data_IF_281654165203
#
_entry.id   IF_281654165203
#
_cell.length_a   1.000
_cell.length_b   1.000
_cell.length_c   1.000
_cell.angle_alpha   90.00
_cell.angle_beta   90.00
_cell.angle_gamma   90.00
#
_symmetry.space_group_name_H-M   'P 1'
#
loop_
_entity.id
_entity.type
_entity.pdbx_description
1 polymer ?
#
# COMPACT_ATOMS: atom_id res chain seq x y z
N UNK A 1 12.44 -7.88 21.51
CA UNK A 1 11.78 -7.52 20.31
C UNK A 1 11.12 -9.12 20.00
N UNK A 2 10.02 -9.52 19.93
CA UNK A 2 9.41 -10.63 19.76
C UNK A 2 8.97 -10.97 18.12
N UNK A 3 8.80 -9.56 17.42
CA UNK A 3 7.69 -9.43 16.11
C UNK A 3 6.47 -9.83 16.22
N UNK A 4 5.67 -9.88 17.38
CA UNK A 4 4.87 -10.11 17.36
C UNK A 4 3.76 -9.52 16.72
N UNK A 5 4.20 -8.20 16.05
CA UNK A 5 3.11 -7.14 15.16
C UNK A 5 3.10 -7.78 13.80
N UNK A 6 3.88 -8.94 13.28
CA UNK A 6 3.75 -9.25 12.34
C UNK A 6 4.15 -11.29 12.85
N UNK A 7 3.47 -11.80 13.07
CA UNK A 7 3.70 -13.06 13.73
C UNK A 7 4.56 -14.11 12.74
N UNK A 8 3.85 -14.19 11.49
CA UNK A 8 4.20 -15.02 10.80
C UNK A 8 4.46 -14.89 9.52
N UNK A 9 5.75 -13.58 9.69
CA UNK A 9 6.02 -12.65 8.89
C UNK A 9 7.73 -13.73 8.74
N UNK A 10 8.43 -13.54 8.20
CA UNK A 10 9.98 -13.75 8.04
C UNK A 10 10.66 -13.28 8.99
N UNK A 11 11.78 -13.67 10.32
CA UNK A 11 12.23 -12.79 11.54
C UNK A 11 13.42 -12.27 10.88
N UNK A 12 13.42 -11.94 9.21
CA UNK A 12 14.97 -11.47 8.91
C UNK A 12 14.28 -9.89 8.54
N UNK A 13 12.90 -9.59 8.02
CA UNK A 13 12.18 -8.96 8.16
C UNK A 13 11.21 -7.99 9.19
N UNK A 14 11.74 -8.73 10.40
CA UNK A 14 11.46 -8.37 12.08
C UNK A 14 10.05 -8.68 12.26
N UNK A 15 9.34 -9.65 11.44
CA UNK A 15 8.53 -10.68 12.01
C UNK A 15 8.52 -11.58 12.78
N UNK A 16 7.97 -12.32 13.58
CA UNK A 16 8.02 -13.47 14.64
C UNK A 16 8.38 -14.67 14.27
N UNK A 17 7.93 -15.19 13.16
CA UNK A 17 8.68 -16.22 12.39
C UNK A 17 7.62 -17.33 12.73
N UNK A 18 6.23 -17.18 13.37
CA UNK A 18 5.63 -18.42 13.34
C UNK A 18 4.69 -18.53 12.67
N UNK A 19 4.89 -20.43 12.75
CA UNK A 19 3.69 -21.42 11.90
C UNK A 19 2.20 -20.40 11.83
N UNK A 20 1.48 -20.90 11.35
CA UNK A 20 0.13 -20.13 11.64
C UNK A 20 -0.81 -21.21 12.63
N UNK A 21 -0.10 -22.51 13.19
CA UNK A 21 -0.91 -22.77 14.15
C UNK A 21 -0.26 -22.03 16.01
N UNK A 22 0.98 -21.84 15.56
CA UNK A 22 1.73 -20.83 17.17
C UNK A 22 0.60 -19.57 16.61
N UNK A 23 0.48 -18.83 15.78
CA UNK A 23 -0.04 -17.14 15.96
C UNK A 23 -1.84 -17.29 16.26
N UNK A 24 -2.41 -18.26 16.27
CA UNK A 24 -3.72 -19.00 16.69
C UNK A 24 -3.38 -19.45 17.99
N UNK A 25 -2.58 -19.98 18.54
CA UNK A 25 -2.49 -19.70 20.14
C UNK A 25 -1.96 -18.13 20.65
N UNK A 26 -1.26 -17.56 19.65
CA UNK A 26 -0.58 -15.81 20.08
C UNK A 26 -2.07 -15.45 20.16
N UNK A 27 -2.99 -15.48 18.88
CA UNK A 27 -4.23 -14.83 19.42
C UNK A 27 -5.16 -15.04 20.48
N UNK A 28 -5.28 -15.96 20.66
CA UNK A 28 -5.71 -16.80 21.56
C UNK A 28 -5.40 -16.43 22.89
N UNK A 29 -4.21 -16.07 23.49
CA UNK A 29 -3.51 -15.72 24.49
C UNK A 29 -4.15 -14.28 24.92
N UNK A 30 -3.65 -13.27 23.79
CA UNK A 30 -3.91 -11.83 23.81
C UNK A 30 -5.49 -11.17 24.09
N UNK A 31 -6.04 -12.13 23.26
CA UNK A 31 -7.70 -12.24 23.47
C UNK A 31 -7.68 -12.31 25.05
N UNK A 32 -7.51 -13.44 25.55
CA UNK A 32 -7.52 -13.95 27.29
C UNK A 32 -6.90 -12.32 27.80
N UNK A 33 -5.80 -12.01 27.35
CA UNK A 33 -5.35 -10.88 28.13
C UNK A 33 -5.92 -10.03 28.32
N UNK A 34 -6.95 -9.34 27.47
CA UNK A 34 -7.39 -8.17 26.75
C UNK A 34 -6.17 -7.41 26.29
N UNK A 35 -5.34 -7.72 25.43
CA UNK A 35 -3.65 -7.22 24.58
C UNK A 35 -4.90 -6.00 23.46
N UNK A 36 -4.58 -5.28 23.47
CA UNK A 36 -4.36 -4.26 22.05
C UNK A 36 -3.80 -4.68 20.68
N UNK A 37 -4.19 -5.10 19.79
CA UNK A 37 -3.26 -4.92 18.56
C UNK A 37 -1.87 -3.77 18.52
N UNK A 38 -1.09 -3.95 17.95
CA UNK A 38 0.23 -3.20 18.88
C UNK A 38 0.38 -2.17 17.43
N UNK A 39 -0.13 -2.20 16.78
CA UNK A 39 -0.35 -1.56 15.16
C UNK A 39 -1.71 -1.91 13.91
N UNK A 40 -2.51 -1.23 13.27
CA UNK A 40 -3.15 -1.27 12.87
C UNK A 40 -2.96 -0.13 11.40
N UNK A 41 -2.37 -0.65 10.65
CA UNK A 41 -1.67 -0.44 9.02
C UNK A 41 -1.92 -0.97 8.10
N UNK A 42 -2.10 -0.42 7.07
CA UNK A 42 -2.88 -1.10 5.83
C UNK A 42 -1.35 -1.53 5.05
N UNK A 43 -0.69 -1.19 5.96
CA UNK A 43 1.07 -1.78 5.49
C UNK A 43 0.99 -3.21 5.75
N UNK A 44 0.73 -3.38 7.12
CA UNK A 44 0.21 -5.04 7.76
C UNK A 44 -0.59 -5.87 7.40
N UNK A 45 -1.82 -5.06 6.47
CA UNK A 45 -2.63 -6.21 5.96
C UNK A 45 -3.01 -6.18 4.86
N UNK A 46 -2.01 -5.57 3.87
CA UNK A 46 -2.37 -5.68 2.42
C UNK A 46 -0.66 -5.55 1.87
N UNK A 47 0.39 -4.30 1.95
CA UNK A 47 1.25 -4.11 1.38
C UNK A 47 2.36 -5.29 1.85
N UNK A 48 2.29 -5.77 3.30
CA UNK A 48 3.33 -6.79 3.54
C UNK A 48 3.21 -7.64 3.03
N UNK A 49 2.09 -8.40 3.05
CA UNK A 49 1.80 -10.02 1.92
C UNK A 49 2.02 -9.79 1.05
N UNK A 50 1.85 -8.49 0.11
CA UNK A 50 2.20 -8.73 -1.50
C UNK A 50 3.44 -8.32 -1.53
N UNK A 51 3.85 -7.24 -0.85
CA UNK A 51 5.84 -7.59 -0.46
C UNK A 51 6.60 -8.95 -0.82
N UNK A 52 5.59 -9.57 0.50
CA UNK A 52 6.51 -10.90 0.84
C UNK A 52 6.13 -11.47 -0.15
N UNK A 53 4.81 -12.36 -1.00
CA UNK A 53 4.65 -12.72 -2.20
C UNK A 53 5.66 -12.14 -3.58
N UNK A 54 5.20 -10.75 -4.09
CA UNK A 54 5.56 -10.75 -5.37
C UNK A 54 6.74 -9.65 -5.07
N UNK A 55 7.59 -9.19 -4.02
CA UNK A 55 8.32 -7.89 -3.93
C UNK A 55 9.43 -8.67 -4.06
N UNK A 56 10.36 -7.90 -4.82
CA UNK A 56 12.00 -7.96 -4.61
C UNK A 56 12.79 -7.57 -3.63
N UNK A 57 14.14 -8.28 -3.75
CA UNK A 57 14.70 -8.37 -2.04
C UNK A 57 14.56 -6.54 -1.94
N UNK A 58 15.17 -5.56 -2.54
CA UNK A 58 15.18 -4.48 -2.12
C UNK A 58 14.20 -4.02 -1.44
N UNK A 59 12.96 -3.99 -2.13
CA UNK A 59 11.68 -3.33 -1.93
C UNK A 59 11.82 -4.26 -0.26
N UNK A 60 11.35 -5.41 0.15
CA UNK A 60 11.17 -6.63 1.14
C UNK A 60 12.04 -5.66 2.20
N UNK A 61 13.70 -5.27 2.43
CA UNK A 61 14.55 -5.27 3.12
C UNK A 61 14.10 -3.69 3.25
N UNK A 62 13.70 -2.82 2.43
CA UNK A 62 13.56 -1.04 2.43
C UNK A 62 12.04 -1.08 3.26
N UNK A 63 11.13 -1.56 2.98
CA UNK A 63 10.17 -1.43 3.29
C UNK A 63 9.26 -1.89 4.53
N UNK A 64 9.98 -3.74 4.52
CA UNK A 64 9.07 -5.18 5.65
C UNK A 64 9.67 -4.40 6.99
N UNK A 65 10.65 -4.25 7.59
CA UNK A 65 10.71 -4.20 8.68
C UNK A 65 10.57 -2.80 9.54
N UNK A 66 10.05 -1.68 8.37
CA UNK A 66 9.85 0.08 8.95
C UNK A 66 7.90 -0.61 9.25
N UNK A 67 7.48 -1.16 8.19
CA UNK A 67 5.90 -1.53 8.33
C UNK A 67 5.80 -2.20 10.03
N UNK A 68 6.74 -3.28 9.93
CA UNK A 68 6.36 -4.11 11.50
C UNK A 68 6.95 -3.29 12.72
N UNK A 69 7.66 -2.00 13.05
CA UNK A 69 7.91 -1.41 13.78
C UNK A 69 6.40 -0.15 13.64
N UNK A 70 6.14 -0.12 12.71
CA UNK A 70 5.16 1.50 12.72
C UNK A 70 6.13 2.47 12.22
N UNK A 71 7.46 2.43 11.49
CA UNK A 71 8.04 3.57 11.21
C UNK A 71 7.28 4.29 10.71
N UNK A 72 6.45 3.64 9.30
CA UNK A 72 6.16 4.24 7.86
C UNK A 72 5.03 3.78 8.11
N UNK A 73 3.83 5.17 7.21
CA UNK A 73 2.26 4.59 7.21
C UNK A 73 1.99 4.46 5.54
N UNK A 74 1.02 3.73 5.47
CA UNK A 74 0.64 3.30 4.30
C UNK A 74 -0.70 3.98 4.12
N UNK A 75 -0.76 4.31 2.57
CA UNK A 75 -2.47 4.37 2.28
C UNK A 75 -2.81 3.36 0.93
N UNK A 76 -3.38 3.10 0.61
CA UNK A 76 -4.38 2.44 -0.50
C UNK A 76 -4.91 3.14 -1.59
N UNK A 77 -4.01 3.22 -2.75
CA UNK A 77 -4.70 4.06 -3.90
C UNK A 77 -5.02 2.95 -5.37
N UNK A 78 -6.57 2.64 -4.69
CA UNK A 78 -7.63 1.30 -5.86
C UNK A 78 -8.24 2.71 -6.29
N UNK A 79 -9.48 2.80 -5.92
CA UNK A 79 -10.79 3.39 -6.49
C UNK A 79 -9.99 4.88 -6.97
N UNK A 80 -11.00 4.97 -7.89
CA UNK A 80 -11.02 5.94 -8.82
C UNK A 80 -12.59 7.05 -8.60
N UNK A 81 -13.01 8.17 -8.68
CA UNK A 81 -14.30 8.74 -8.87
C UNK A 81 -14.75 7.74 -9.98
N UNK A 82 -14.39 7.11 -10.79
CA UNK A 82 -15.46 6.90 -12.26
C UNK A 82 -14.79 4.71 -12.20
N UNK A 83 -14.00 4.42 -11.19
CA UNK A 83 -13.82 3.12 -10.84
C UNK A 83 -13.60 2.55 -9.48
N UNK A 84 -14.67 2.27 -8.85
CA UNK A 84 -15.03 1.64 -7.73
C UNK A 84 -14.86 -0.02 -8.20
N UNK A 85 -16.30 -0.30 -7.91
CA UNK A 85 -16.31 -1.77 -8.09
C UNK A 85 -16.32 -2.37 -9.31
N UNK A 86 -15.79 -1.67 -10.06
CA UNK A 86 -15.44 -1.94 -12.07
C UNK A 86 -13.72 -1.33 -11.63
N UNK A 87 -13.13 -2.24 -10.89
CA UNK A 87 -11.52 -1.51 -10.61
C UNK A 87 -11.04 -1.38 -11.50
N UNK A 88 -11.04 -2.60 -12.52
CA UNK A 88 -10.49 -2.64 -14.22
C UNK A 88 -10.32 -1.54 -14.55
N UNK A 89 -11.71 -0.86 -14.31
CA UNK A 89 -11.91 0.60 -15.24
C UNK A 89 -10.94 1.74 -15.06
N UNK A 90 -9.56 1.55 -14.17
CA UNK A 90 -9.27 2.71 -13.65
C UNK A 90 -8.46 3.40 -14.58
N UNK A 91 -8.27 4.18 -14.61
CA UNK A 91 -7.66 5.59 -15.57
C UNK A 91 -6.53 6.26 -14.81
N UNK A 92 -5.73 6.69 -13.71
CA UNK A 92 -4.62 6.81 -13.45
C UNK A 92 -3.37 6.20 -13.67
N UNK A 93 -2.48 6.92 -14.77
CA UNK A 93 -1.54 6.02 -15.82
C UNK A 93 -0.40 6.56 -14.96
N UNK A 94 0.42 5.65 -15.71
CA UNK A 94 2.24 5.74 -15.09
C UNK A 94 2.58 5.55 -16.25
N UNK A 95 3.27 6.23 -16.78
CA UNK A 95 3.98 6.58 -18.38
C UNK A 95 5.11 5.90 -18.46
N UNK A 96 5.09 5.09 -18.98
CA UNK A 96 7.74 4.35 -18.90
C UNK A 96 7.93 5.59 -19.89
N UNK A 97 9.07 6.90 -18.84
CA UNK A 97 9.88 7.50 -19.19
C UNK A 97 11.51 6.54 -19.60
N UNK A 98 11.53 5.34 -19.27
CA UNK A 98 12.84 4.43 -19.27
C UNK A 98 13.26 4.44 -17.66
N UNK A 99 13.84 5.33 -17.09
CA UNK A 99 14.14 5.08 -15.63
C UNK A 99 13.48 5.48 -14.37
N UNK A 100 11.72 6.37 -15.04
CA UNK A 100 10.97 6.26 -13.98
C UNK A 100 9.80 6.26 -14.59
N UNK A 101 8.57 6.47 -13.85
CA UNK A 101 7.06 6.30 -14.33
C UNK A 101 6.34 7.63 -14.09
N UNK A 102 5.57 8.56 -15.32
CA UNK A 102 5.24 10.13 -14.96
C UNK A 102 3.71 9.45 -14.66
N UNK A 103 3.33 9.72 -13.32
CA UNK A 103 2.33 9.22 -12.57
C UNK A 103 1.21 10.28 -12.72
N UNK A 104 -0.15 10.20 -13.54
CA UNK A 104 -1.29 11.11 -13.28
C UNK A 104 -2.54 10.46 -13.33
N UNK A 105 -3.40 10.89 -12.52
CA UNK A 105 -4.50 10.63 -11.92
C UNK A 105 -5.36 11.01 -10.80
N UNK A 106 -5.67 10.26 -10.16
CA UNK A 106 -6.98 10.81 -8.71
C UNK A 106 -6.96 9.57 -8.19
N UNK A 107 -7.38 9.24 -7.14
CA UNK A 107 -7.74 8.07 -6.30
C UNK A 107 -8.52 8.86 -5.30
N UNK A 108 -9.89 8.38 -5.20
CA UNK A 108 -10.42 8.29 -4.29
C UNK A 108 -10.93 7.40 -2.96
N UNK A 109 -11.29 7.47 -1.62
CA UNK A 109 -11.56 6.61 -0.56
C UNK A 109 -9.92 6.61 -0.09
N UNK A 110 -8.76 6.62 -0.12
CA UNK A 110 -7.67 6.96 0.22
C UNK A 110 -7.88 7.14 1.46
N UNK A 111 -7.50 6.00 2.52
CA UNK A 111 -7.82 5.82 4.41
C UNK A 111 -6.40 7.04 4.68
N UNK A 112 -6.66 7.39 5.48
CA UNK A 112 -5.83 8.49 5.90
C UNK A 112 -4.53 8.99 5.41
N UNK A 113 -4.40 9.04 3.54
CA UNK A 113 -3.72 9.40 2.79
C UNK A 113 -3.45 10.91 3.28
N UNK A 114 -3.14 11.81 3.55
CA UNK A 114 -2.99 13.10 4.76
C UNK A 114 -2.18 12.93 5.57
N UNK A 115 -2.50 11.84 6.39
CA UNK A 115 -1.45 10.95 7.30
C UNK A 115 0.03 10.04 6.54
N UNK A 116 -0.25 9.69 5.51
CA UNK A 116 0.62 8.41 5.24
C UNK A 116 2.22 9.05 4.14
N UNK A 117 3.15 8.06 4.53
CA UNK A 117 4.12 8.63 4.17
C UNK A 117 4.18 7.63 2.62
N UNK A 118 3.42 6.92 2.43
CA UNK A 118 3.59 6.75 1.26
C UNK A 118 1.94 5.38 0.35
N UNK A 119 2.28 5.91 -0.48
CA UNK A 119 0.74 4.92 -1.03
C UNK A 119 1.21 3.96 -1.68
N UNK A 120 0.87 2.91 -2.07
CA UNK A 120 0.40 1.51 -2.52
C UNK A 120 -0.86 1.91 -3.77
N UNK A 121 -0.69 1.75 -5.07
CA UNK A 121 -1.30 2.27 -5.78
C UNK A 121 -1.39 1.51 -7.08
N UNK A 122 -3.04 0.76 -7.75
CA UNK A 122 -2.78 0.22 -9.12
C UNK A 122 -3.70 1.36 -9.91
N UNK A 123 -2.32 1.29 -11.16
CA UNK A 123 -2.16 2.41 -12.11
C UNK A 123 -2.09 1.79 -13.46
N UNK A 124 -2.77 2.28 -14.54
CA UNK A 124 -2.73 1.95 -16.04
C UNK A 124 -1.47 2.06 -16.85
N UNK A 125 -0.51 0.76 -16.86
CA UNK A 125 0.78 0.99 -17.64
C UNK A 125 0.99 1.11 -18.85
N UNK A 126 -0.43 0.24 -19.39
CA UNK A 126 -0.60 -0.14 -21.17
C UNK A 126 -2.39 0.27 -20.70
N UNK A 127 -2.30 0.50 -21.77
CA UNK A 127 -3.70 0.81 -22.21
C UNK A 127 -3.93 -0.08 -24.07
N UNK A 128 -3.07 -0.52 -24.56
CA UNK A 128 -3.29 -1.47 -25.76
C UNK A 128 -4.46 -2.49 -25.86
N UNK A 129 -4.14 -3.37 -24.97
CA UNK A 129 -4.98 -4.43 -24.48
C UNK A 129 -6.27 -4.13 -23.90
N UNK A 130 -7.22 -5.47 -23.11
CA UNK A 130 -8.23 -5.54 -22.65
C UNK A 130 -8.17 -4.81 -21.24
N UNK A 131 -9.64 -4.18 -20.54
CA UNK A 131 -9.33 -3.68 -19.23
C UNK A 131 -8.71 -4.52 -18.05
N UNK A 132 -8.71 -5.32 -18.06
CA UNK A 132 -8.09 -6.39 -16.66
C UNK A 132 -6.16 -6.18 -17.26
N UNK A 133 -5.63 -5.80 -18.61
CA UNK A 133 -4.72 -5.71 -18.95
C UNK A 133 -3.73 -4.68 -18.89
N UNK A 134 -2.63 -4.41 -18.63
CA UNK A 134 -1.68 -3.27 -18.10
C UNK A 134 -1.81 -2.33 -16.73
N UNK A 135 -2.48 -3.14 -16.27
CA UNK A 135 -2.65 -2.74 -14.52
C UNK A 135 -1.58 -2.87 -13.74
N UNK A 136 -0.25 -2.35 -13.22
CA UNK A 136 0.23 -2.52 -12.59
C UNK A 136 -0.02 -2.04 -10.92
N UNK A 137 1.24 -2.77 -10.15
CA UNK A 137 1.49 -1.99 -8.80
C UNK A 137 2.52 -1.62 -8.26
N UNK A 138 2.33 -0.40 -8.04
CA UNK A 138 3.46 0.80 -7.98
C UNK A 138 3.19 1.37 -6.48
N UNK A 139 4.59 1.54 -5.97
CA UNK A 139 4.61 2.57 -4.52
C UNK A 139 5.39 4.12 -5.30
N UNK A 140 4.63 4.67 -4.38
CA UNK A 140 4.30 6.52 -4.00
C UNK A 140 5.00 6.80 -2.77
N UNK A 141 6.13 7.45 -3.04
CA UNK A 141 6.20 8.43 -1.70
C UNK A 141 5.23 9.72 -1.46
N UNK A 142 4.44 9.69 -0.86
CA UNK A 142 3.53 10.86 -0.61
C UNK A 142 4.15 12.02 -0.45
N UNK A 143 5.47 12.38 -0.12
CA UNK A 143 5.97 13.54 0.00
C UNK A 143 6.46 14.66 -1.94
N UNK A 144 6.41 13.35 -2.74
CA UNK A 144 6.88 13.61 -3.85
C UNK A 144 6.36 14.58 -4.37
N UNK A 145 7.03 15.30 -5.28
CA UNK A 145 6.53 17.14 -5.97
C UNK A 145 5.22 16.26 -7.21
N UNK A 146 4.04 16.79 -6.78
CA UNK A 146 2.70 16.33 -7.89
C UNK A 146 2.14 16.02 -6.94
N UNK A 147 2.56 15.43 -5.71
CA UNK A 147 1.43 13.94 -5.41
C UNK A 147 0.87 15.57 -4.14
N UNK A 148 -0.35 15.66 -4.03
CA UNK A 148 -0.99 16.12 -3.06
C UNK A 148 -2.77 15.20 -2.58
N UNK A 149 -3.19 15.76 -1.59
CA UNK A 149 -4.66 14.75 -1.18
C UNK A 149 -5.43 16.05 -0.14
N UNK A 150 -6.96 15.41 -0.36
CA UNK A 150 -7.87 16.64 -0.15
C UNK A 150 -8.87 15.60 0.77
N UNK A 151 -9.09 16.05 2.17
CA UNK A 151 -9.66 15.29 3.06
C UNK A 151 -11.19 15.02 2.36
N UNK A 152 -11.83 13.99 2.79
CA UNK A 152 -13.45 13.90 2.44
C UNK A 152 -14.46 13.82 3.69
N UNK A 153 -15.00 15.10 4.04
CA UNK A 153 -15.58 15.17 5.18
C UNK A 153 -16.88 14.25 5.02
N UNK A 154 -17.16 13.22 5.80
CA UNK A 154 -18.09 12.35 6.13
C UNK A 154 -19.74 12.59 7.23
N UNK A 155 -20.69 12.18 7.01
CA UNK A 155 -21.58 13.11 7.33
C UNK A 155 -21.51 12.69 8.96
N UNK A 156 -20.38 12.15 9.77
CA UNK A 156 -19.94 12.03 10.93
C UNK A 156 -19.09 13.61 11.22
N UNK A 157 -19.07 13.94 10.71
CA UNK A 157 -17.81 15.28 10.63
C UNK A 157 -16.42 14.84 10.46
N UNK A 158 -15.67 13.94 10.53
CA UNK A 158 -14.88 13.12 10.79
C UNK A 158 -14.20 13.07 9.23
N UNK A 159 -13.32 12.81 8.93
CA UNK A 159 -12.22 13.10 7.27
C UNK A 159 -11.09 11.94 7.72
N UNK A 160 -11.99 10.96 7.84
CA UNK A 160 -10.53 9.57 7.18
C UNK A 160 -9.80 8.47 6.13
N UNK A 161 -10.73 9.57 4.99
CA UNK A 161 -10.46 9.10 4.10
C UNK A 161 -10.02 10.73 3.25
N UNK A 162 -9.24 10.48 1.79
CA UNK A 162 -9.20 11.81 1.04
C UNK A 162 -9.17 11.23 0.03
N UNK A 163 -9.39 12.31 -0.99
CA UNK A 163 -9.07 12.56 -1.94
C UNK A 163 -7.05 12.90 -2.76
N UNK A 164 -6.74 11.91 -3.51
CA UNK A 164 -5.29 11.79 -3.64
C UNK A 164 -5.04 11.82 -5.09
N UNK A 165 -4.52 13.25 -5.49
CA UNK A 165 -3.99 13.24 -6.75
C UNK A 165 -2.45 13.21 -7.24
N UNK A 166 -2.40 12.60 -8.45
CA UNK A 166 -1.08 12.74 -8.27
C UNK A 166 -1.17 13.84 -9.84
N UNK A 167 -0.08 15.07 -10.24
CA UNK A 167 0.33 15.59 -11.37
C UNK A 167 1.71 15.59 -11.74
N UNK A 168 1.65 14.97 -12.40
CA UNK A 168 3.41 14.76 -13.33
C UNK A 168 4.47 13.87 -12.04
N UNK A 169 3.94 12.97 -11.28
CA UNK A 169 4.66 12.59 -10.51
C UNK A 169 5.47 11.57 -10.80
N UNK A 170 7.29 11.56 -10.92
CA UNK A 170 8.04 10.97 -10.98
C UNK A 170 8.11 9.76 -9.83
N UNK A 171 7.84 8.60 -10.28
CA UNK A 171 8.04 7.42 -9.28
C UNK A 171 9.62 6.70 -9.96
N UNK A 172 10.90 5.84 -9.18
CA UNK A 172 11.89 5.29 -9.69
C UNK A 172 10.84 3.97 -10.38
N UNK A 173 10.98 3.36 -11.07
CA UNK A 173 10.86 2.32 -12.12
C UNK A 173 11.33 1.35 -11.01
N UNK A 174 12.18 1.17 -10.06
CA UNK A 174 12.12 0.07 -9.06
C UNK A 174 10.78 -0.12 -8.36
N UNK A 175 10.30 1.12 -8.20
CA UNK A 175 8.81 0.77 -7.27
C UNK A 175 8.03 0.40 -7.61
N UNK A 176 7.91 -0.33 -8.92
CA UNK A 176 6.50 -1.48 -9.58
C UNK A 176 7.29 -2.80 -8.52
N UNK A 177 6.00 -3.15 -8.24
CA UNK A 177 6.10 -4.57 -7.44
C UNK A 177 5.49 -5.53 -8.24
N UNK A 178 6.32 -7.03 -8.59
CA UNK A 178 5.80 -8.26 -9.39
C UNK A 178 6.28 -8.35 -10.68
N UNK A 179 6.30 -6.90 -11.33
CA UNK A 179 6.68 -6.24 -12.89
C UNK A 179 5.65 -5.56 -13.44
N UNK A 180 5.79 -5.27 -14.46
CA UNK A 180 4.64 -4.87 -15.33
C UNK A 180 3.96 -5.77 -16.34
N UNK A 181 2.93 -5.33 -16.19
CA UNK A 181 1.57 -6.19 -16.65
C UNK A 181 1.00 -5.57 -18.28
#
# INVERSE_FOLDING_TARGET
DKGWTAPTWPTEYGGGGLSSDEEKVLEKEMARLNCRPALYDLGLWMLGPALLVHGNEAQKQEHLSKIVRGDIRWAQGYSEPAAGSDLASLKTRAEDMGDHFLVNGTKIWTTQADKADWIFALVRTDASGTKHQGISFILIDMRSTGVSTTPIELISGESEFCQTFFDDVKVPRENIVGGLD
#
